data_IF_340842632969
#
_entry.id   IF_340842632969
#
_cell.length_a   1.000
_cell.length_b   1.000
_cell.length_c   1.000
_cell.angle_alpha   90.00
_cell.angle_beta   90.00
_cell.angle_gamma   90.00
#
_symmetry.space_group_name_H-M   'P 1'
#
loop_
_entity.id
_entity.type
_entity.pdbx_description
1 polymer ?
#
# COMPACT_ATOMS: atom_id res chain seq x y z
N UNK A 1 7.07 1.92 18.24
CA UNK A 1 6.04 0.94 18.09
C UNK A 1 6.38 -0.56 17.93
N UNK A 2 6.60 -1.29 19.49
CA UNK A 2 6.81 -2.23 19.47
C UNK A 2 5.75 -2.97 19.90
N UNK A 3 4.85 -3.95 19.59
CA UNK A 3 4.03 -4.43 19.07
C UNK A 3 2.93 -4.15 20.43
N UNK A 4 1.65 -3.66 19.33
CA UNK A 4 0.59 -3.33 20.46
C UNK A 4 -0.22 -4.78 20.45
N UNK A 5 -0.26 -5.63 21.52
CA UNK A 5 -0.62 -6.96 21.58
C UNK A 5 -1.51 -7.28 20.89
N UNK A 6 -1.72 -7.31 19.56
CA UNK A 6 -2.64 -8.02 18.51
C UNK A 6 -1.74 -9.09 18.60
N UNK A 7 -2.80 -9.97 19.59
CA UNK A 7 -2.53 -11.47 19.18
C UNK A 7 -2.82 -12.57 18.24
N UNK A 8 -1.63 -12.82 17.66
CA UNK A 8 -1.38 -13.51 16.11
C UNK A 8 -2.41 -14.60 16.57
N UNK A 9 -3.14 -15.50 17.16
CA UNK A 9 -4.17 -16.29 17.54
C UNK A 9 -5.10 -16.02 16.75
N UNK A 10 -5.78 -14.77 16.72
CA UNK A 10 -7.24 -14.13 15.71
C UNK A 10 -6.89 -13.92 14.42
N UNK A 11 -5.50 -13.59 13.70
CA UNK A 11 -5.73 -13.30 12.57
C UNK A 11 -6.05 -14.17 11.50
N UNK A 12 -7.16 -14.10 10.43
CA UNK A 12 -7.93 -15.21 9.86
C UNK A 12 -6.76 -14.80 8.71
N UNK A 13 -6.15 -13.46 7.94
CA UNK A 13 -5.79 -13.82 6.56
C UNK A 13 -4.20 -14.17 6.97
N UNK A 14 -3.72 -15.45 6.08
CA UNK A 14 -2.57 -16.05 6.28
C UNK A 14 -2.10 -15.79 4.82
N UNK A 15 -0.65 -14.87 5.01
CA UNK A 15 0.37 -14.70 4.12
C UNK A 15 1.99 -15.48 4.42
N UNK A 16 2.33 -16.32 3.44
CA UNK A 16 3.36 -17.90 3.50
C UNK A 16 3.55 -18.02 4.89
N UNK A 17 1.93 -18.46 5.50
CA UNK A 17 1.64 -19.10 6.48
C UNK A 17 1.71 -18.27 8.21
N UNK A 18 1.69 -17.53 7.84
CA UNK A 18 1.80 -16.75 9.03
C UNK A 18 0.26 -15.81 9.14
N UNK A 19 -0.02 -15.74 10.29
CA UNK A 19 -1.58 -14.99 10.19
C UNK A 19 -1.15 -13.35 10.20
N UNK A 20 -1.57 -12.34 9.54
CA UNK A 20 -1.09 -11.11 9.35
C UNK A 20 -2.95 -10.27 9.01
N UNK A 21 -2.67 -9.47 10.40
CA UNK A 21 -3.73 -8.22 10.22
C UNK A 21 -3.48 -7.03 10.35
N UNK A 22 -2.07 -6.60 10.30
CA UNK A 22 -1.44 -5.56 10.33
C UNK A 22 -0.15 -5.34 9.48
N UNK A 23 0.09 -4.30 8.99
CA UNK A 23 0.82 -4.10 7.73
C UNK A 23 1.43 -2.85 8.38
N UNK A 24 2.95 -2.42 8.31
CA UNK A 24 3.42 -0.97 9.27
C UNK A 24 3.86 -0.53 7.90
N UNK A 25 4.11 0.69 7.73
CA UNK A 25 5.02 1.35 6.89
C UNK A 25 5.19 2.79 7.79
N UNK A 26 6.62 3.05 8.06
CA UNK A 26 6.70 4.28 8.62
C UNK A 26 5.52 4.30 9.80
N UNK A 27 4.92 5.72 9.72
CA UNK A 27 3.31 6.20 10.30
C UNK A 27 2.47 5.65 9.76
N UNK A 28 2.45 5.01 8.36
CA UNK A 28 1.16 4.40 8.16
C UNK A 28 0.79 2.86 8.34
N UNK A 29 -0.27 2.32 8.61
CA UNK A 29 -0.81 1.45 9.08
C UNK A 29 -1.90 1.06 8.50
N UNK A 30 -1.59 -0.20 8.03
CA UNK A 30 -2.93 -0.78 7.26
C UNK A 30 -3.62 -2.10 8.25
N UNK A 31 -4.56 -1.83 8.15
CA UNK A 31 -5.59 -3.08 8.95
C UNK A 31 -6.22 -4.18 7.96
N UNK A 32 -6.23 -5.22 7.97
CA UNK A 32 -6.57 -6.27 7.26
C UNK A 32 -7.71 -7.30 8.12
N UNK A 33 -9.07 -7.53 7.67
CA UNK A 33 -10.09 -8.44 8.07
C UNK A 33 -10.67 -9.03 7.04
N UNK A 34 -11.52 -10.23 7.61
CA UNK A 34 -12.31 -11.06 6.24
C UNK A 34 -13.80 -10.35 6.75
N UNK A 35 -13.79 -9.83 8.06
CA UNK A 35 -15.44 -9.09 7.78
C UNK A 35 -15.20 -7.58 8.76
N UNK A 36 -16.49 -6.79 8.48
CA UNK A 36 -16.18 -5.73 8.67
C UNK A 36 -16.67 -5.42 10.40
N UNK A 37 -16.79 -6.82 11.47
CA UNK A 37 -17.35 -6.57 12.44
C UNK A 37 -15.75 -6.60 12.90
N UNK A 38 -14.57 -7.39 11.98
CA UNK A 38 -13.49 -7.88 12.93
C UNK A 38 -12.71 -6.86 12.48
N UNK A 39 -12.61 -6.23 11.19
CA UNK A 39 -11.85 -4.54 10.59
C UNK A 39 -12.30 -3.46 12.08
N UNK A 40 -13.49 -3.49 11.93
CA UNK A 40 -14.12 -2.53 13.28
C UNK A 40 -13.20 -2.49 15.12
N UNK A 41 -13.55 -4.43 15.29
CA UNK A 41 -12.20 -4.42 16.45
C UNK A 41 -11.01 -4.10 16.45
N UNK A 42 -10.63 -4.68 15.52
CA UNK A 42 -9.06 -4.35 15.26
C UNK A 42 -9.03 -2.79 15.45
N UNK A 43 -9.66 -1.96 14.60
CA UNK A 43 -9.31 -0.26 14.76
C UNK A 43 -9.30 0.16 15.99
N UNK A 44 -10.61 -0.49 16.70
CA UNK A 44 -11.29 -0.09 17.85
C UNK A 44 -9.70 -0.16 18.81
N UNK A 45 -9.22 -1.26 18.95
CA UNK A 45 -8.15 -1.68 19.36
C UNK A 45 -6.83 -0.63 19.54
N UNK A 46 -6.56 -1.06 17.86
CA UNK A 46 -5.75 0.23 17.53
C UNK A 46 -5.43 1.71 17.80
N UNK A 47 -6.76 2.13 17.92
CA UNK A 47 -7.15 3.79 18.41
C UNK A 47 -6.69 4.07 19.96
N UNK A 48 -7.42 2.67 20.51
CA UNK A 48 -7.34 2.78 22.15
C UNK A 48 -5.97 2.66 22.68
N UNK A 49 -4.57 1.84 21.97
CA UNK A 49 -3.41 1.12 22.51
C UNK A 49 -2.35 2.76 21.76
N UNK A 50 -3.00 3.36 20.82
CA UNK A 50 -2.46 4.45 20.33
C UNK A 50 -2.61 5.91 21.23
N UNK A 51 -3.71 5.90 21.47
CA UNK A 51 -4.38 7.51 23.02
C UNK A 51 -3.69 6.98 24.34
N UNK A 52 -3.36 5.50 24.23
CA UNK A 52 -2.13 5.72 25.45
C UNK A 52 -0.90 5.89 25.26
N UNK A 53 -0.36 5.95 23.79
CA UNK A 53 1.37 6.50 23.97
C UNK A 53 0.68 7.99 23.68
N UNK A 54 -0.44 8.73 23.37
CA UNK A 54 -0.38 10.09 22.97
C UNK A 54 -0.58 10.45 21.29
N UNK A 55 -0.60 9.10 20.51
CA UNK A 55 -0.79 8.80 19.18
C UNK A 55 -2.29 9.30 18.95
N UNK A 56 -2.70 10.32 18.47
CA UNK A 56 -4.20 10.42 17.75
C UNK A 56 -4.68 9.61 16.12
N UNK A 57 -5.60 8.70 16.10
CA UNK A 57 -5.63 8.38 15.03
C UNK A 57 -6.34 9.64 13.94
N UNK A 58 -5.44 9.68 12.63
CA UNK A 58 -6.41 10.72 11.77
C UNK A 58 -7.12 10.13 10.89
N UNK A 59 -8.83 10.41 11.05
CA UNK A 59 -9.85 9.83 10.56
C UNK A 59 -10.21 10.17 9.19
N UNK A 60 -9.60 11.65 8.71
CA UNK A 60 -9.66 12.59 7.46
C UNK A 60 -8.61 11.17 6.66
N UNK A 61 -7.80 11.26 7.24
CA UNK A 61 -7.09 10.52 6.21
C UNK A 61 -6.73 8.71 6.25
N UNK A 62 -7.49 8.43 7.41
CA UNK A 62 -7.83 7.05 7.36
C UNK A 62 -9.18 6.58 6.17
N UNK A 63 -8.51 5.70 5.37
CA UNK A 63 -9.38 5.38 4.18
C UNK A 63 -10.07 3.69 4.53
N UNK A 64 -10.62 3.42 3.64
CA UNK A 64 -11.30 2.22 3.61
C UNK A 64 -11.29 1.52 2.32
N UNK A 65 -11.21 0.29 2.14
CA UNK A 65 -11.15 -0.66 1.03
C UNK A 65 -11.68 -1.82 1.11
N UNK A 66 -12.74 -2.45 0.56
CA UNK A 66 -13.42 -3.78 0.84
C UNK A 66 -13.48 -3.85 -1.10
N UNK A 67 -13.32 -5.39 -0.90
CA UNK A 67 -13.37 -6.14 -2.32
C UNK A 67 -15.06 -6.14 -2.75
N UNK A 68 -16.01 -5.97 -1.76
CA UNK A 68 -17.42 -5.96 -1.50
C UNK A 68 -17.76 -4.47 -1.60
N UNK A 69 -18.80 -3.83 -2.45
CA UNK A 69 -18.83 -2.36 -2.59
C UNK A 69 -19.71 -2.27 -1.12
N UNK A 70 -19.26 -1.59 -0.16
CA UNK A 70 -19.37 -0.73 1.13
C UNK A 70 -19.88 0.55 0.75
N UNK A 71 -21.62 0.84 1.33
CA UNK A 71 -22.08 1.76 1.28
C UNK A 71 -22.24 3.15 2.02
N UNK A 72 -21.71 2.72 3.77
CA UNK A 72 -21.06 3.52 4.44
C UNK A 72 -20.42 3.19 5.16
N UNK A 73 -19.01 3.38 6.28
CA UNK A 73 -18.37 3.12 6.87
C UNK A 73 -18.33 4.03 8.15
N UNK A 74 -18.69 4.26 9.12
CA UNK A 74 -18.56 4.74 10.30
C UNK A 74 -17.93 4.38 11.93
N UNK A 75 -17.14 5.25 12.18
CA UNK A 75 -16.29 4.61 13.52
C UNK A 75 -17.03 6.17 14.09
N UNK A 76 -17.02 5.93 15.55
CA UNK A 76 -17.54 7.04 16.65
C UNK A 76 -18.47 8.11 16.36
N UNK A 77 -19.18 7.71 15.14
CA UNK A 77 -20.50 8.92 14.34
C UNK A 77 -19.87 9.46 13.05
N UNK A 78 -18.27 9.46 13.24
CA UNK A 78 -17.08 9.65 11.91
C UNK A 78 -17.73 8.81 10.41
N UNK A 79 -18.19 9.29 9.64
CA UNK A 79 -18.22 8.73 8.05
C UNK A 79 -16.63 8.66 7.77
N UNK A 80 -16.30 7.44 7.53
CA UNK A 80 -14.61 7.27 6.60
C UNK A 80 -15.11 6.77 5.41
N UNK A 81 -14.06 8.14 4.25
CA UNK A 81 -14.05 7.66 3.07
C UNK A 81 -13.35 6.14 2.67
N UNK A 82 -14.58 5.55 1.74
CA UNK A 82 -14.51 4.17 1.08
C UNK A 82 -13.78 4.93 -0.30
N UNK A 83 -12.58 3.90 -0.57
CA UNK A 83 -11.77 4.18 -2.18
C UNK A 83 -11.54 3.02 -2.46
N UNK A 84 -11.59 2.78 -3.74
CA UNK A 84 -11.10 1.64 -4.84
C UNK A 84 -9.77 1.47 -5.04
N UNK A 85 -8.69 2.08 -4.38
CA UNK A 85 -6.90 1.82 -4.52
C UNK A 85 -6.31 3.03 -3.43
N UNK A 86 -5.35 2.69 -3.17
CA UNK A 86 -4.77 3.68 -2.08
C UNK A 86 -3.47 4.06 -2.21
N UNK A 87 -2.29 4.11 -1.82
CA UNK A 87 -0.66 3.92 -2.05
C UNK A 87 -0.36 3.54 -0.62
N UNK A 88 0.35 2.70 -0.41
CA UNK A 88 1.05 2.48 0.90
C UNK A 88 2.35 1.37 0.23
N UNK A 89 3.40 2.61 1.13
CA UNK A 89 4.92 2.26 0.78
C UNK A 89 5.43 2.41 -0.51
N UNK A 90 4.63 3.49 -1.25
CA UNK A 90 5.23 3.45 -2.68
C UNK A 90 4.41 3.31 -3.73
N UNK A 91 3.89 2.00 -3.34
CA UNK A 91 3.14 1.59 -3.83
C UNK A 91 1.57 1.59 -4.32
N UNK A 92 0.56 1.47 -5.66
CA UNK A 92 -0.85 1.33 -5.54
C UNK A 92 -1.19 -0.01 -5.33
N UNK A 93 -2.09 -0.16 -4.19
CA UNK A 93 -3.07 -1.36 -3.86
C UNK A 93 -4.64 -0.89 -4.37
N UNK A 94 -5.05 -1.89 -5.37
CA UNK A 94 -6.24 -1.96 -5.46
C UNK A 94 -7.73 -2.67 -5.46
N UNK A 95 -8.55 -2.78 -5.02
CA UNK A 95 -9.29 -3.43 -4.57
C UNK A 95 -9.60 -4.92 -5.30
N UNK A 96 -9.50 -4.93 -6.61
CA UNK A 96 -9.61 -6.02 -7.27
C UNK A 96 -8.33 -6.87 -7.47
N UNK A 97 -7.28 -6.20 -6.89
CA UNK A 97 -5.22 -6.88 -6.89
C UNK A 97 -4.98 -6.87 -8.34
N UNK A 98 -5.62 -6.25 -9.07
CA UNK A 98 -4.85 -6.11 -10.60
C UNK A 98 -3.80 -4.86 -10.44
N UNK A 99 -2.38 -5.20 -10.59
CA UNK A 99 -1.17 -4.61 -10.43
C UNK A 99 -0.92 -3.84 -11.92
N UNK A 100 -2.16 -4.08 -13.15
CA UNK A 100 -1.94 -3.57 -14.38
C UNK A 100 -1.49 -2.01 -14.54
N UNK A 101 -2.29 -1.66 -13.43
CA UNK A 101 -2.13 -0.14 -13.51
C UNK A 101 -1.00 0.28 -12.35
N UNK A 102 -0.70 -0.19 -11.40
CA UNK A 102 0.80 0.05 -10.67
C UNK A 102 2.17 0.42 -11.62
N UNK A 103 2.04 -1.28 -12.18
CA UNK A 103 3.04 -1.14 -13.70
C UNK A 103 2.78 -0.61 -14.69
N UNK A 104 2.18 -0.03 -15.19
CA UNK A 104 1.65 1.06 -15.98
C UNK A 104 1.88 2.58 -15.53
N UNK A 105 1.74 2.94 -14.12
CA UNK A 105 2.44 4.37 -13.30
C UNK A 105 3.80 4.40 -13.39
N UNK A 106 4.29 3.22 -12.73
CA UNK A 106 5.78 3.13 -12.93
C UNK A 106 6.68 3.16 -14.10
N UNK A 107 5.78 2.63 -15.08
CA UNK A 107 6.77 2.93 -16.22
C UNK A 107 6.42 4.16 -17.16
N UNK A 108 5.49 4.45 -16.68
CA UNK A 108 5.19 6.08 -16.92
C UNK A 108 5.97 7.21 -16.21
N UNK A 109 6.08 6.80 -15.04
CA UNK A 109 7.49 7.77 -14.30
C UNK A 109 8.89 7.74 -14.48
N UNK A 110 9.14 6.26 -14.88
CA UNK A 110 10.31 6.12 -15.56
C UNK A 110 10.51 6.10 -16.78
N UNK A 111 9.86 6.37 -17.91
CA UNK A 111 9.66 7.41 -19.31
C UNK A 111 10.30 8.73 -18.88
N UNK A 112 8.89 9.39 -17.99
CA UNK A 112 9.25 10.91 -17.73
C UNK A 112 10.77 11.13 -17.24
N UNK A 113 11.22 10.52 -16.07
CA UNK A 113 12.89 10.63 -15.58
C UNK A 113 13.60 10.68 -17.48
N UNK A 114 13.56 9.50 -17.83
CA UNK A 114 14.33 9.06 -19.47
C UNK A 114 14.16 10.06 -20.47
N UNK A 115 12.86 11.03 -20.50
CA UNK A 115 12.88 12.18 -21.73
C UNK A 115 13.70 13.10 -20.51
N UNK A 116 13.58 13.42 -19.53
CA UNK A 116 14.75 14.73 -19.06
C UNK A 116 16.18 14.16 -18.95
N UNK A 117 16.17 13.36 -19.13
CA UNK A 117 17.73 12.47 -19.36
C UNK A 117 18.16 12.89 -20.79
N UNK A 118 17.68 13.04 -21.74
CA UNK A 118 17.75 12.94 -23.25
C UNK A 118 18.04 14.28 -23.40
N UNK A 119 19.13 14.57 -22.67
CA UNK A 119 20.10 16.07 -22.94
C UNK A 119 21.09 15.95 -23.70
N UNK A 120 20.85 16.53 -25.09
CA UNK A 120 22.16 16.54 -25.53
C UNK A 120 23.72 16.72 -25.24
N UNK A 121 23.81 17.50 -24.04
CA UNK A 121 24.70 17.43 -23.19
C UNK A 121 25.56 16.04 -22.46
N UNK A 122 24.70 15.54 -22.30
CA UNK A 122 25.03 14.34 -21.55
C UNK A 122 25.93 12.97 -22.60
N UNK A 123 26.60 12.40 -22.55
CA UNK A 123 27.50 11.43 -23.44
C UNK A 123 26.69 10.64 -23.13
N UNK A 124 26.56 9.12 -23.74
CA UNK A 124 25.53 8.39 -23.67
C UNK A 124 26.27 6.88 -22.66
N UNK A 125 27.32 6.99 -22.56
CA UNK A 125 27.47 6.09 -21.52
C UNK A 125 27.26 6.67 -20.53
N UNK A 126 27.56 7.94 -19.47
CA UNK A 126 26.48 8.62 -18.70
C UNK A 126 25.01 8.51 -18.33
N UNK A 127 24.51 8.97 -19.87
CA UNK A 127 22.86 8.06 -19.87
C UNK A 127 22.61 6.99 -19.30
N UNK A 128 23.50 5.66 -19.73
CA UNK A 128 23.46 4.68 -19.44
C UNK A 128 23.65 3.96 -17.90
N UNK A 129 24.56 4.89 -17.38
CA UNK A 129 25.17 4.48 -15.88
C UNK A 129 23.44 5.37 -15.14
N UNK A 130 23.06 6.36 -15.49
CA UNK A 130 22.19 7.29 -14.93
C UNK A 130 20.61 6.09 -14.95
N UNK A 131 20.44 5.60 -16.29
CA UNK A 131 19.38 4.55 -15.99
C UNK A 131 19.50 3.85 -14.93
N UNK A 132 20.72 2.95 -15.16
CA UNK A 132 20.81 1.79 -14.24
C UNK A 132 21.00 2.32 -12.89
N UNK A 133 21.29 3.11 -12.51
CA UNK A 133 21.40 3.85 -11.22
C UNK A 133 19.95 4.57 -10.55
N UNK A 134 19.35 5.01 -11.40
CA UNK A 134 18.52 5.77 -11.01
C UNK A 134 16.63 5.42 -11.99
N UNK A 135 16.84 5.01 -13.03
CA UNK A 135 15.24 4.90 -13.59
C UNK A 135 15.05 3.45 -13.09
N UNK A 136 16.22 2.73 -13.30
CA UNK A 136 15.57 0.81 -13.21
C UNK A 136 15.27 0.91 -11.70
N UNK A 137 15.90 1.03 -10.34
CA UNK A 137 15.10 0.74 -9.22
C UNK A 137 14.47 1.24 -9.26
N UNK A 138 13.93 2.84 -9.02
CA UNK A 138 12.47 3.46 -9.52
C UNK A 138 11.17 2.74 -9.88
N UNK A 139 11.90 2.67 -11.45
CA UNK A 139 10.95 1.79 -11.93
C UNK A 139 10.28 0.29 -11.10
N UNK A 140 11.50 -1.05 -10.61
CA UNK A 140 11.79 -1.56 -9.91
C UNK A 140 10.65 -2.02 -8.77
N UNK A 141 10.50 -0.59 -8.32
CA UNK A 141 10.29 -0.52 -6.55
C UNK A 141 8.91 -1.05 -6.34
N UNK A 142 9.20 -2.23 -5.58
CA UNK A 142 7.74 -2.88 -5.21
C UNK A 142 7.31 -3.71 -5.91
N UNK A 143 8.19 -4.13 -7.34
CA UNK A 143 8.01 -5.71 -8.12
C UNK A 143 7.79 -6.47 -7.64
N UNK A 144 8.14 -6.85 -6.61
CA UNK A 144 7.95 -8.09 -5.88
C UNK A 144 6.74 -8.54 -5.40
N UNK A 145 5.79 -7.51 -5.23
CA UNK A 145 4.61 -7.38 -5.30
C UNK A 145 4.00 -7.81 -6.46
N UNK A 146 4.06 -8.30 -7.47
CA UNK A 146 3.52 -7.76 -8.91
C UNK A 146 3.35 -9.31 -9.38
N UNK A 147 1.79 -9.56 -9.56
CA UNK A 147 1.52 -10.62 -10.18
C UNK A 147 1.58 -10.28 -12.02
N UNK A 148 2.92 -10.88 -12.43
CA UNK A 148 3.06 -11.39 -13.84
C UNK A 148 1.53 -11.96 -14.27
N UNK A 149 0.54 -11.94 -14.48
CA UNK A 149 0.05 -12.69 -16.01
C UNK A 149 0.76 -13.29 -16.74
N UNK A 150 0.70 -14.70 -16.47
CA UNK A 150 1.23 -15.18 -18.01
C UNK A 150 0.51 -14.74 -19.11
N UNK A 151 1.45 -14.52 -20.14
CA UNK A 151 0.89 -14.00 -21.01
C UNK A 151 0.54 -15.75 -21.91
N UNK A 152 -0.60 -15.82 -22.12
CA UNK A 152 -1.35 -16.93 -22.82
C UNK A 152 -0.43 -16.71 -24.53
N UNK A 153 0.53 -17.57 -24.59
CA UNK A 153 1.51 -17.86 -25.93
C UNK A 153 0.73 -18.70 -26.87
#
# INVERSE_FOLDING_TARGET
MRNAGLEEAQARIKIARRNINDLRYADDTTLMAESEEELKSLLRKVKEESEKVGLILNIQKTKIMASVPITSWKIDGETMETVADFILGGSKITADGDYSHEIKRCLLLGKKVMTNLDNRDIIFPTKVHLVKAIVFPGVMYGCESWTTKKAEC
#
